data_IF_503636535373
#
_entry.id   IF_503636535373
#
_cell.length_a   1.000
_cell.length_b   1.000
_cell.length_c   1.000
_cell.angle_alpha   90.00
_cell.angle_beta   90.00
_cell.angle_gamma   90.00
#
_symmetry.space_group_name_H-M   'P 1'
#
loop_
_entity.id
_entity.type
_entity.pdbx_description
1 polymer ?
#
# COMPACT_ATOMS: atom_id res chain seq x y z
N UNK A 1 -4.86 -19.49 52.87
CA UNK A 1 -3.53 -18.90 51.85
C UNK A 1 -4.59 -19.17 50.82
N UNK A 2 -5.17 -17.68 50.18
CA UNK A 2 -5.83 -17.06 49.41
C UNK A 2 -5.21 -17.04 48.05
N UNK A 3 -5.03 -17.81 46.72
CA UNK A 3 -4.56 -17.99 45.44
C UNK A 3 -5.69 -17.28 45.10
N UNK A 4 -5.26 -16.28 44.36
CA UNK A 4 -5.00 -15.36 43.28
C UNK A 4 -4.85 -15.45 41.94
N UNK A 5 -6.14 -15.90 41.15
CA UNK A 5 -5.68 -16.52 39.82
C UNK A 5 -6.11 -14.89 39.05
N UNK A 6 -4.62 -14.88 38.45
CA UNK A 6 -5.30 -13.55 37.70
C UNK A 6 -5.03 -14.14 36.18
N UNK A 7 -6.29 -13.87 35.54
CA UNK A 7 -6.57 -14.04 34.43
C UNK A 7 -6.69 -13.17 33.44
N UNK A 8 -5.61 -13.22 32.34
CA UNK A 8 -5.21 -11.91 31.92
C UNK A 8 -5.99 -12.53 30.08
N UNK A 9 -7.60 -11.88 30.48
CA UNK A 9 -8.22 -11.81 28.98
C UNK A 9 -7.85 -10.87 28.37
N UNK A 10 -6.54 -11.60 27.72
CA UNK A 10 -6.21 -10.92 26.24
C UNK A 10 -7.56 -10.35 25.49
N UNK A 11 -7.87 -9.36 25.35
CA UNK A 11 -8.98 -8.99 24.36
C UNK A 11 -8.30 -8.74 22.88
N UNK A 12 -8.82 -9.80 21.86
CA UNK A 12 -8.60 -10.36 20.98
C UNK A 12 -9.38 -9.14 20.30
N UNK A 13 -8.53 -7.76 19.95
CA UNK A 13 -8.71 -7.10 19.18
C UNK A 13 -8.70 -7.18 17.80
N UNK A 14 -10.09 -7.86 16.98
CA UNK A 14 -10.36 -8.55 16.09
C UNK A 14 -9.76 -6.89 15.33
N UNK A 15 -8.54 -6.86 14.88
CA UNK A 15 -7.63 -6.38 14.12
C UNK A 15 -8.75 -6.23 12.92
N UNK A 16 -9.73 -5.48 11.84
CA UNK A 16 -10.52 -5.51 10.87
C UNK A 16 -9.48 -4.99 9.76
N UNK A 17 -8.16 -4.55 9.80
CA UNK A 17 -7.27 -3.66 8.56
C UNK A 17 -6.71 -4.95 7.72
N UNK A 18 -6.64 -4.71 6.80
CA UNK A 18 -5.38 -4.99 5.94
C UNK A 18 -4.53 -4.53 5.21
N UNK A 19 -3.63 -5.24 4.60
CA UNK A 19 -2.67 -4.72 3.62
C UNK A 19 -3.10 -5.21 2.64
N UNK A 20 -2.14 -3.58 1.61
CA UNK A 20 -2.62 -3.99 0.18
C UNK A 20 -1.06 -3.61 -0.49
N UNK A 21 -0.62 -4.97 -1.27
CA UNK A 21 0.06 -4.54 -2.04
C UNK A 21 0.54 -4.07 -3.53
N UNK A 22 0.74 -3.09 -3.85
CA UNK A 22 0.76 -2.12 -5.15
C UNK A 22 2.36 -2.75 -5.72
N UNK A 23 2.04 -3.45 -6.86
CA UNK A 23 2.57 -4.25 -7.64
C UNK A 23 3.04 -3.27 -8.82
N UNK A 24 4.04 -2.63 -9.65
CA UNK A 24 4.01 -1.81 -10.50
C UNK A 24 5.69 -1.92 -11.35
N UNK A 25 5.48 -1.18 -12.39
CA UNK A 25 7.10 -1.53 -13.24
C UNK A 25 7.15 0.05 -13.69
N UNK A 26 8.18 0.35 -14.27
CA UNK A 26 8.46 2.16 -14.49
C UNK A 26 10.12 2.05 -15.72
N UNK A 27 9.80 2.68 -16.46
CA UNK A 27 10.75 2.55 -17.57
C UNK A 27 11.28 4.05 -17.80
N UNK A 28 12.25 4.43 -18.07
CA UNK A 28 12.62 5.43 -18.47
C UNK A 28 13.97 5.67 -19.41
N UNK A 29 14.14 6.28 -19.81
CA UNK A 29 15.89 6.85 -20.83
C UNK A 29 16.76 7.44 -19.65
N UNK A 30 17.43 6.92 -19.34
CA UNK A 30 18.71 6.73 -18.62
C UNK A 30 19.76 8.07 -18.66
N UNK A 31 19.65 8.58 -19.69
CA UNK A 31 20.79 9.73 -20.22
C UNK A 31 20.03 10.96 -19.74
N UNK A 32 18.50 10.99 -19.08
CA UNK A 32 17.65 11.95 -18.90
C UNK A 32 17.26 12.36 -17.76
N UNK A 33 16.92 10.54 -17.09
CA UNK A 33 16.07 10.71 -15.94
C UNK A 33 17.35 9.82 -14.92
N UNK A 34 17.07 10.21 -13.43
CA UNK A 34 18.23 10.10 -12.70
C UNK A 34 17.47 9.98 -10.97
N UNK A 35 17.24 9.45 -9.80
CA UNK A 35 17.04 9.33 -8.76
C UNK A 35 15.94 9.34 -8.58
N UNK A 36 15.24 7.77 -8.94
CA UNK A 36 13.65 7.54 -9.35
C UNK A 36 13.34 6.97 -7.99
N UNK A 37 12.14 7.49 -7.31
CA UNK A 37 11.62 6.83 -5.88
C UNK A 37 10.26 6.88 -6.12
N UNK A 38 9.60 5.42 -6.22
CA UNK A 38 8.33 5.80 -5.71
C UNK A 38 7.77 5.37 -4.63
N UNK A 39 6.76 6.09 -4.21
CA UNK A 39 6.29 6.48 -2.57
C UNK A 39 4.47 5.95 -2.65
N UNK A 40 4.33 4.97 -2.19
CA UNK A 40 2.77 4.54 -1.95
C UNK A 40 2.26 5.61 -0.70
N UNK A 41 1.25 6.40 -1.20
CA UNK A 41 0.15 7.36 -0.16
C UNK A 41 -1.03 6.26 -0.16
N UNK A 42 -1.55 6.06 1.09
CA UNK A 42 -2.92 5.97 1.54
C UNK A 42 -3.20 7.45 1.70
N UNK A 43 -4.01 7.82 0.85
CA UNK A 43 -4.46 9.53 0.85
C UNK A 43 -5.54 9.61 2.25
N UNK A 44 -6.05 8.34 2.76
CA UNK A 44 -7.17 9.07 3.95
C UNK A 44 -6.61 8.77 5.50
N UNK A 45 -4.96 8.48 5.10
CA UNK A 45 -4.48 8.63 6.52
C UNK A 45 -3.33 9.13 6.41
N UNK A 46 -2.45 10.49 7.24
CA UNK A 46 -1.38 11.03 7.21
C UNK A 46 -0.33 9.62 7.93
N UNK A 47 0.75 9.04 7.21
CA UNK A 47 1.90 7.96 7.50
C UNK A 47 1.28 7.23 7.99
N UNK A 48 2.24 5.89 8.13
CA UNK A 48 3.47 5.99 7.29
C UNK A 48 3.38 5.52 6.12
N UNK A 49 3.93 5.99 5.18
CA UNK A 49 4.28 5.54 3.29
C UNK A 49 4.94 5.01 3.11
N UNK A 50 4.95 3.37 2.11
CA UNK A 50 6.40 2.40 1.81
C UNK A 50 6.86 3.55 0.75
N UNK A 51 8.11 3.54 0.58
CA UNK A 51 9.00 4.47 -0.09
C UNK A 51 9.88 3.96 -0.74
N UNK A 52 10.74 3.54 -1.77
CA UNK A 52 11.56 3.08 -2.62
C UNK A 52 12.19 3.68 -3.77
N UNK A 53 13.72 3.13 -3.35
CA UNK A 53 14.23 3.77 -4.87
C UNK A 53 14.26 2.59 -5.84
N UNK A 54 14.08 2.96 -7.01
CA UNK A 54 13.19 2.00 -8.15
C UNK A 54 14.44 1.83 -9.25
N UNK A 55 13.86 0.99 -10.00
CA UNK A 55 15.11 0.61 -11.24
C UNK A 55 14.41 0.31 -12.64
N UNK A 56 15.25 0.93 -13.59
CA UNK A 56 14.55 1.37 -15.03
C UNK A 56 14.03 -0.16 -15.40
N UNK A 57 12.97 -0.25 -16.03
CA UNK A 57 12.68 -1.67 -16.47
C UNK A 57 12.86 -2.83 -15.12
N UNK A 58 12.79 -2.51 -14.23
CA UNK A 58 12.14 -3.62 -12.79
C UNK A 58 11.25 -3.21 -12.34
N UNK A 59 10.57 -4.60 -11.75
CA UNK A 59 9.19 -4.77 -11.10
C UNK A 59 10.05 -4.19 -9.83
N UNK A 60 9.05 -3.30 -9.03
CA UNK A 60 8.55 -3.18 -7.37
C UNK A 60 7.49 -3.52 -7.09
N UNK A 61 7.51 -3.36 -5.65
CA UNK A 61 6.34 -3.33 -4.60
C UNK A 61 6.14 -2.36 -3.29
N UNK A 62 5.63 -1.72 -2.87
CA UNK A 62 5.12 -1.06 -2.20
C UNK A 62 3.71 -1.39 -1.52
N UNK A 63 3.69 -1.19 -0.21
CA UNK A 63 2.45 -1.87 0.93
C UNK A 63 2.16 -0.73 1.47
N UNK A 64 0.53 -0.79 2.12
CA UNK A 64 0.10 -0.42 3.13
C UNK A 64 -0.82 -1.04 3.74
N UNK A 65 -0.91 -0.73 4.94
CA UNK A 65 -2.65 -0.88 5.77
C UNK A 65 -3.58 -0.05 5.90
N UNK A 66 -4.61 -0.32 5.76
CA UNK A 66 -5.86 0.12 5.18
C UNK A 66 -6.54 0.60 6.64
N UNK A 67 -6.38 -0.13 7.13
CA UNK A 67 -7.01 0.08 8.68
C UNK A 67 -8.51 -0.19 8.82
N UNK A 68 -8.74 -0.21 10.12
CA UNK A 68 -10.91 -0.86 10.36
C UNK A 68 -11.65 0.07 9.98
N UNK A 69 -11.34 1.64 10.49
CA UNK A 69 -12.50 2.31 10.13
C UNK A 69 -12.57 3.17 8.62
N UNK A 70 -11.69 2.59 7.79
CA UNK A 70 -11.61 3.11 6.61
C UNK A 70 -12.13 1.75 5.22
N UNK A 71 -11.58 0.08 6.09
CA UNK A 71 -12.32 -0.52 5.51
C UNK A 71 -13.58 -0.83 5.97
N UNK A 72 -14.27 -0.50 6.59
CA UNK A 72 -15.55 -0.52 7.06
C UNK A 72 -16.71 0.60 6.39
N UNK A 73 -15.81 1.87 5.59
CA UNK A 73 -16.53 2.88 4.47
C UNK A 73 -15.99 2.37 3.19
N UNK A 74 -15.50 0.82 2.41
CA UNK A 74 -15.25 0.12 1.31
C UNK A 74 -14.88 1.92 0.32
N UNK A 75 -14.15 2.95 0.50
CA UNK A 75 -13.40 3.90 0.41
C UNK A 75 -12.18 4.13 0.64
N UNK A 76 -10.95 3.40 -0.26
CA UNK A 76 -9.67 3.16 -0.23
C UNK A 76 -9.21 4.18 -1.27
N UNK A 77 -8.12 5.06 -1.23
CA UNK A 77 -7.49 6.09 -1.85
C UNK A 77 -6.36 5.69 -1.99
N UNK A 78 -5.73 4.89 -2.87
CA UNK A 78 -3.94 5.25 -3.01
C UNK A 78 -3.50 5.96 -4.18
N UNK A 79 -2.48 6.19 -4.11
CA UNK A 79 -1.52 6.84 -5.26
C UNK A 79 -0.01 6.64 -4.84
N UNK A 80 0.46 5.76 -6.10
CA UNK A 80 1.99 6.16 -6.27
C UNK A 80 2.62 7.29 -6.59
N UNK A 81 2.94 7.89 -6.08
CA UNK A 81 4.26 9.21 -6.57
C UNK A 81 5.91 8.75 -6.92
N UNK A 82 5.82 8.90 -8.34
CA UNK A 82 7.17 8.80 -9.07
C UNK A 82 7.71 9.93 -8.69
N UNK A 83 9.53 10.47 -8.08
CA UNK A 83 10.04 11.49 -8.20
C UNK A 83 11.21 11.26 -8.31
N UNK A 84 11.69 11.77 -9.09
CA UNK A 84 12.50 11.64 -10.41
C UNK A 84 13.55 13.16 -10.48
N UNK A 85 14.60 13.15 -11.13
CA UNK A 85 15.32 14.31 -11.84
C UNK A 85 15.33 14.38 -13.10
N UNK A 86 14.66 15.06 -13.48
CA UNK A 86 15.10 14.86 -15.41
C UNK A 86 15.73 16.47 -15.63
N UNK A 87 17.20 15.97 -16.34
CA UNK A 87 18.08 17.05 -16.45
C UNK A 87 18.94 17.17 -14.90
N UNK A 88 18.24 19.04 -14.18
CA UNK A 88 18.53 19.61 -13.62
C UNK A 88 17.67 19.87 -12.61
N UNK A 89 16.46 19.59 -12.85
CA UNK A 89 15.30 19.81 -12.17
C UNK A 89 14.40 18.29 -11.73
N UNK A 90 13.50 18.62 -10.34
CA UNK A 90 12.86 17.50 -10.05
C UNK A 90 11.54 17.61 -10.45
N UNK A 91 11.35 16.63 -11.05
CA UNK A 91 9.83 15.73 -11.44
C UNK A 91 9.03 15.08 -10.41
N UNK A 92 8.10 15.00 -10.63
CA UNK A 92 6.81 14.50 -9.86
C UNK A 92 5.66 13.54 -10.74
N UNK A 93 5.30 12.47 -10.63
CA UNK A 93 4.41 11.80 -11.45
C UNK A 93 3.37 11.37 -10.53
N UNK A 94 2.18 11.42 -10.29
CA UNK A 94 1.18 10.92 -9.62
C UNK A 94 0.56 9.67 -10.70
N UNK A 95 0.58 8.06 -9.81
CA UNK A 95 -0.19 7.34 -10.88
C UNK A 95 -1.66 6.59 -9.56
N UNK A 96 -2.60 7.03 -9.47
CA UNK A 96 -3.91 6.35 -8.99
C UNK A 96 -3.91 5.09 -9.01
N UNK A 97 -4.08 4.04 -7.97
CA UNK A 97 -4.34 2.91 -7.86
C UNK A 97 -5.31 2.58 -8.38
N UNK A 98 -5.91 1.48 -9.39
CA UNK A 98 -7.01 1.36 -9.94
C UNK A 98 -7.90 0.83 -8.75
N UNK A 99 -9.35 1.93 -8.57
CA UNK A 99 -9.92 1.22 -7.66
C UNK A 99 -10.91 -0.24 -7.75
N UNK A 100 -10.83 -0.95 -8.79
CA UNK A 100 -11.22 -1.88 -9.24
C UNK A 100 -10.30 -3.02 -8.19
N UNK A 101 -8.94 -3.16 -7.92
CA UNK A 101 -8.43 -3.69 -6.82
C UNK A 101 -8.53 -3.59 -5.81
N UNK A 102 -9.51 -2.45 -5.44
CA UNK A 102 -9.93 -2.02 -3.74
C UNK A 102 -11.45 -1.79 -3.33
N UNK A 103 -12.06 -2.41 -4.29
CA UNK A 103 -13.56 -2.37 -4.14
C UNK A 103 -14.15 -3.74 -3.32
N UNK A 104 -15.68 -3.04 -2.84
CA UNK A 104 -15.94 -3.99 -1.93
C UNK A 104 -15.97 -5.40 -2.38
N UNK A 105 -15.82 -5.60 -3.39
CA UNK A 105 -16.01 -7.13 -3.42
C UNK A 105 -14.56 -8.04 -3.34
N UNK A 106 -13.25 -7.30 -3.22
CA UNK A 106 -12.25 -7.54 -3.17
C UNK A 106 -12.37 -8.64 -1.96
N UNK A 107 -11.43 -9.78 -2.01
CA UNK A 107 -11.62 -10.92 -0.89
C UNK A 107 -11.32 -10.51 0.54
N UNK A 108 -10.17 -9.50 0.28
CA UNK A 108 -9.73 -8.76 1.53
C UNK A 108 -10.51 -7.85 1.92
N UNK A 109 -11.82 -7.36 1.93
CA UNK A 109 -12.57 -6.51 2.59
C UNK A 109 -13.69 -7.74 3.33
N UNK A 110 -13.79 -8.91 2.95
CA UNK A 110 -14.75 -9.71 3.92
C UNK A 110 -13.84 -10.09 4.70
N UNK A 111 -12.70 -9.91 5.25
CA UNK A 111 -11.69 -10.98 6.17
C UNK A 111 -12.41 -10.87 7.48
N UNK A 112 -13.66 -9.66 8.01
CA UNK A 112 -13.88 -9.90 9.41
C UNK A 112 -13.67 -11.17 10.35
N UNK A 113 -13.78 -10.89 11.45
CA UNK A 113 -13.40 -12.72 12.26
C UNK A 113 -12.16 -13.58 11.64
N UNK A 114 -11.66 -13.12 10.53
CA UNK A 114 -10.49 -14.29 10.17
C UNK A 114 -9.18 -13.84 11.19
N UNK A 115 -8.22 -14.41 12.29
CA UNK A 115 -7.59 -14.38 12.61
C UNK A 115 -6.38 -13.64 11.70
N UNK A 116 -5.15 -13.19 11.67
CA UNK A 116 -4.56 -12.11 10.47
C UNK A 116 -3.56 -13.32 9.79
N UNK A 117 -2.93 -14.61 10.04
CA UNK A 117 -2.17 -15.27 9.22
C UNK A 117 -3.21 -15.96 8.64
N UNK A 118 -4.39 -15.81 8.63
CA UNK A 118 -5.59 -16.47 7.58
C UNK A 118 -5.95 -15.59 6.61
N UNK A 119 -5.11 -14.36 6.68
CA UNK A 119 -5.98 -13.34 5.83
C UNK A 119 -4.81 -12.71 4.44
N UNK A 120 -5.36 -12.52 3.32
CA UNK A 120 -4.84 -12.36 2.06
C UNK A 120 -4.77 -11.03 1.89
N UNK A 121 -3.69 -10.85 2.03
CA UNK A 121 -3.73 -9.50 0.95
C UNK A 121 -4.30 -9.30 0.12
N UNK A 122 -4.75 -7.65 -0.52
CA UNK A 122 -5.55 -6.57 -1.42
C UNK A 122 -4.01 -7.06 -2.38
N UNK A 123 -3.84 -7.89 -3.31
CA UNK A 123 -3.01 -7.08 -4.70
C UNK A 123 -3.45 -6.32 -5.32
N UNK A 124 -3.09 -5.63 -6.30
CA UNK A 124 -2.52 -4.60 -7.13
C UNK A 124 -1.88 -4.27 -7.76
N UNK A 125 -2.22 -4.05 -9.03
CA UNK A 125 -1.31 -4.13 -10.16
C UNK A 125 -1.32 -2.53 -10.91
N UNK A 126 -0.61 -2.05 -10.99
CA UNK A 126 -0.19 -0.93 -11.55
C UNK A 126 0.60 -1.07 -13.31
N UNK A 127 -0.17 -0.68 -14.44
CA UNK A 127 0.20 -0.26 -15.37
C UNK A 127 2.01 0.02 -15.68
N UNK A 128 2.61 -0.42 -16.47
CA UNK A 128 3.82 0.57 -16.58
C UNK A 128 4.36 1.44 -16.80
N UNK A 129 4.79 2.54 -16.25
CA UNK A 129 4.98 3.81 -16.26
C UNK A 129 6.33 4.27 -16.77
N UNK A 130 5.71 5.22 -18.16
CA UNK A 130 6.53 5.80 -19.10
C UNK A 130 7.15 6.85 -17.88
N UNK A 131 8.50 7.51 -17.34
CA UNK A 131 9.02 8.54 -16.92
C UNK A 131 9.56 9.14 -18.14
N UNK A 132 9.16 10.66 -18.11
CA UNK A 132 9.28 11.72 -19.71
C UNK A 132 9.91 12.18 -19.10
#
# INVERSE_FOLDING_TARGET
MYTISISYTYYEEINNGFYVSVFGNATWDESNVKDVWATLFNNDRPKPNDTREIKNNRNFTLSTYIGTKIAENNKVSLTVTFDYKKEESKKSLNKTVPEDCLNSNATCFEQTGKRYEAREDCVCYLNTTVLS
#
